data_IF_527013347462
#
_entry.id   IF_527013347462
#
_cell.length_a   1.000
_cell.length_b   1.000
_cell.length_c   1.000
_cell.angle_alpha   90.00
_cell.angle_beta   90.00
_cell.angle_gamma   90.00
#
_symmetry.space_group_name_H-M   'P 1'
#
loop_
_entity.id
_entity.type
_entity.pdbx_description
1 polymer ?
#
# COMPACT_ATOMS: atom_id res chain seq x y z
N UNK A 1 13.26 5.57 15.82
CA UNK A 1 13.95 5.60 14.18
C UNK A 1 12.77 5.10 13.54
N UNK A 2 12.50 4.98 12.17
CA UNK A 2 11.19 5.21 11.33
C UNK A 2 10.45 4.05 11.12
N UNK A 3 9.22 3.97 11.21
CA UNK A 3 8.86 2.77 11.17
C UNK A 3 7.66 2.66 9.56
N UNK A 4 7.08 3.60 9.30
CA UNK A 4 7.13 3.95 7.91
C UNK A 4 7.08 5.35 7.20
N UNK A 5 7.60 5.26 5.81
CA UNK A 5 8.44 6.74 5.73
C UNK A 5 8.22 6.54 4.34
N UNK A 6 8.37 8.22 3.35
CA UNK A 6 8.01 8.43 2.39
C UNK A 6 8.91 9.63 1.89
N UNK A 7 9.82 9.90 0.89
CA UNK A 7 10.60 10.93 -0.29
C UNK A 7 10.06 11.08 -0.82
N UNK A 8 10.76 11.98 -1.71
CA UNK A 8 10.60 13.05 -3.32
C UNK A 8 8.77 13.60 -2.90
N UNK A 9 8.59 13.01 -4.25
CA UNK A 9 7.13 14.59 -4.40
C UNK A 9 6.31 13.87 -3.49
N UNK A 10 5.31 15.04 -3.43
CA UNK A 10 4.10 14.68 -2.46
C UNK A 10 4.24 13.96 -1.01
N UNK A 11 5.35 13.66 -0.75
CA UNK A 11 6.16 13.01 0.61
C UNK A 11 5.43 13.63 1.89
N UNK A 12 5.61 14.84 1.93
CA UNK A 12 4.10 15.18 3.00
C UNK A 12 2.99 14.91 3.48
N UNK A 13 2.29 14.79 2.32
CA UNK A 13 1.03 14.22 2.19
C UNK A 13 0.77 12.40 2.74
N UNK A 14 2.05 11.83 2.08
CA UNK A 14 2.54 10.42 2.10
C UNK A 14 2.55 9.65 4.03
N UNK A 15 3.25 11.01 4.30
CA UNK A 15 3.86 10.83 5.83
C UNK A 15 2.66 11.14 6.73
N UNK A 16 1.86 12.17 6.36
CA UNK A 16 0.54 11.86 7.08
C UNK A 16 -0.63 11.13 7.12
N UNK A 17 -0.54 10.32 5.77
CA UNK A 17 -0.93 9.32 5.85
C UNK A 17 -0.78 7.90 6.67
N UNK A 18 0.28 8.05 6.57
CA UNK A 18 1.24 6.71 7.12
C UNK A 18 1.05 6.50 8.70
N UNK A 19 1.08 8.18 8.70
CA UNK A 19 1.08 8.33 10.64
C UNK A 19 -0.58 8.04 11.33
N UNK A 20 -1.50 7.91 10.16
CA UNK A 20 -2.81 8.06 10.33
C UNK A 20 -3.41 6.22 10.24
N UNK A 21 -2.78 5.92 9.48
CA UNK A 21 -3.35 4.52 8.88
C UNK A 21 -2.01 3.24 9.22
N UNK A 22 -0.95 3.68 9.71
CA UNK A 22 0.02 2.52 10.61
C UNK A 22 -0.36 2.12 11.70
N UNK A 23 -0.63 0.55 11.82
CA UNK A 23 -0.94 0.13 13.11
C UNK A 23 0.06 -0.84 13.24
N UNK A 24 0.57 0.10 14.42
CA UNK A 24 2.46 -0.63 15.11
C UNK A 24 1.87 -1.95 15.54
N UNK A 25 2.67 -2.93 14.87
CA UNK A 25 2.68 -4.19 15.77
C UNK A 25 1.42 -5.27 15.67
N UNK A 26 0.43 -4.55 14.02
CA UNK A 26 -0.79 -5.13 13.69
C UNK A 26 -0.41 -5.76 11.95
N UNK A 27 0.53 -5.09 11.45
CA UNK A 27 0.35 -5.05 9.99
C UNK A 27 1.49 -6.35 9.85
N UNK A 28 0.59 -7.06 9.43
CA UNK A 28 1.39 -8.57 8.54
C UNK A 28 1.87 -7.79 7.03
N UNK A 29 3.06 -8.14 6.39
CA UNK A 29 3.41 -8.16 4.98
C UNK A 29 2.32 -7.41 4.21
N UNK A 30 1.25 -8.44 3.98
CA UNK A 30 0.08 -7.76 2.72
C UNK A 30 -0.64 -6.66 3.38
N UNK A 31 -0.94 -6.36 4.87
CA UNK A 31 -1.65 -5.30 5.27
C UNK A 31 -0.56 -4.29 4.88
N UNK A 32 0.94 -4.22 5.06
CA UNK A 32 1.73 -3.09 4.27
C UNK A 32 1.82 -2.91 3.44
N UNK A 33 1.63 -3.99 2.19
CA UNK A 33 1.92 -4.04 0.96
C UNK A 33 0.11 -3.01 0.30
N UNK A 34 -0.36 -3.49 1.03
CA UNK A 34 -2.07 -2.52 0.91
C UNK A 34 -1.93 -1.33 1.10
N UNK A 35 -1.03 -0.63 2.45
CA UNK A 35 -1.04 0.57 3.12
C UNK A 35 0.00 1.37 2.21
N UNK A 36 0.90 0.65 1.17
CA UNK A 36 1.88 0.95 0.48
C UNK A 36 0.86 1.66 -0.79
N UNK A 37 0.32 1.07 -1.56
CA UNK A 37 -0.45 0.80 -2.38
C UNK A 37 -1.19 2.17 -2.65
N UNK A 38 -2.12 2.22 -1.20
CA UNK A 38 -3.23 2.97 -1.24
C UNK A 38 -2.35 4.58 -0.44
N UNK A 39 -0.68 4.42 -0.21
CA UNK A 39 -0.55 5.71 -0.23
C UNK A 39 -0.08 6.32 -1.30
N UNK A 40 0.51 5.65 -2.27
CA UNK A 40 1.07 5.98 -3.46
C UNK A 40 -0.45 6.28 -4.59
N UNK A 41 -1.34 6.05 -4.30
CA UNK A 41 -2.96 5.80 -5.54
C UNK A 41 -3.34 7.39 -5.09
N UNK A 42 -2.86 7.88 -3.50
CA UNK A 42 -3.57 9.47 -3.25
C UNK A 42 -2.27 10.17 -3.40
N UNK A 43 -0.80 9.73 -3.60
CA UNK A 43 -0.04 10.47 -3.49
C UNK A 43 0.92 10.94 -5.22
N UNK A 44 0.65 10.28 -5.52
CA UNK A 44 1.12 10.27 -7.13
C UNK A 44 -0.44 10.77 -8.51
N UNK A 45 0.19 11.91 -9.03
CA UNK A 45 -1.24 12.59 -9.61
C UNK A 45 -1.56 11.53 -10.86
N UNK A 46 -1.77 10.31 -10.34
CA UNK A 46 -2.40 9.39 -12.06
C UNK A 46 -3.38 9.49 -11.49
N UNK A 47 -4.73 8.73 -12.46
CA UNK A 47 -5.82 8.61 -12.34
C UNK A 47 -5.95 6.90 -11.55
N UNK A 48 -4.73 5.97 -12.44
CA UNK A 48 -5.16 5.08 -12.02
C UNK A 48 -3.12 4.36 -12.13
N UNK A 49 -3.39 3.62 -10.71
CA UNK A 49 -2.05 2.72 -10.44
C UNK A 49 -2.18 1.23 -11.27
N UNK A 50 -1.31 1.49 -12.20
CA UNK A 50 -0.81 0.32 -13.37
C UNK A 50 0.40 -0.57 -12.00
N UNK A 51 0.70 -1.91 -12.82
CA UNK A 51 2.42 -2.34 -12.64
C UNK A 51 3.23 -1.94 -12.98
N UNK A 52 3.37 -1.20 -14.53
CA UNK A 52 4.07 -0.44 -14.97
C UNK A 52 5.00 0.77 -14.58
N UNK A 53 3.75 1.16 -13.58
CA UNK A 53 3.82 2.62 -12.92
C UNK A 53 5.11 2.53 -11.22
N UNK A 54 4.80 1.34 -10.88
CA UNK A 54 5.58 1.35 -9.46
C UNK A 54 6.30 0.14 -9.67
N UNK A 55 7.36 -0.27 -8.79
CA UNK A 55 8.54 -0.96 -8.34
C UNK A 55 8.26 -1.39 -6.90
N UNK A 56 7.83 -2.77 -6.43
CA UNK A 56 7.60 -3.38 -5.17
C UNK A 56 8.84 -3.99 -5.02
N UNK A 57 9.79 -3.82 -3.61
CA UNK A 57 10.40 -4.85 -3.36
C UNK A 57 10.30 -5.37 -1.64
N UNK A 58 9.96 -6.71 -1.45
CA UNK A 58 9.17 -6.95 0.40
C UNK A 58 11.08 -7.43 0.42
N UNK A 59 11.42 -7.53 1.54
CA UNK A 59 12.46 -7.98 2.26
C UNK A 59 11.83 -9.37 3.73
N UNK A 60 12.10 -10.31 3.51
CA UNK A 60 11.16 -11.31 4.83
C UNK A 60 12.60 -12.44 5.04
N UNK A 61 12.59 -13.05 6.37
CA UNK A 61 12.93 -13.96 6.83
C UNK A 61 12.57 -15.04 6.77
N UNK A 62 12.89 -15.97 5.76
CA UNK A 62 12.33 -17.26 5.71
C UNK A 62 13.42 -18.63 6.31
N UNK A 63 13.15 -19.26 7.03
CA UNK A 63 14.32 -20.42 7.23
C UNK A 63 15.48 -19.97 7.92
N UNK A 64 15.33 -18.69 8.50
CA UNK A 64 16.33 -18.01 9.25
C UNK A 64 17.16 -17.24 8.85
N UNK A 65 16.73 -17.34 7.02
CA UNK A 65 17.57 -16.51 5.60
C UNK A 65 17.08 -15.33 5.80
N UNK A 66 17.87 -14.18 4.98
CA UNK A 66 17.11 -12.84 4.46
C UNK A 66 16.75 -13.25 2.96
N UNK A 67 15.33 -13.40 2.81
CA UNK A 67 14.98 -13.33 1.23
C UNK A 67 14.88 -11.60 0.82
N UNK A 68 15.16 -11.15 -0.17
CA UNK A 68 14.75 -10.15 -0.87
C UNK A 68 14.41 -10.60 -2.31
N UNK A 69 13.01 -10.10 -2.81
CA UNK A 69 11.79 -10.18 -3.40
C UNK A 69 11.27 -8.85 -4.09
N UNK A 70 12.04 -8.90 -5.29
CA UNK A 70 11.20 -8.00 -6.43
C UNK A 70 9.69 -8.43 -7.09
N UNK A 71 8.67 -7.78 -6.52
CA UNK A 71 7.53 -8.45 -7.15
C UNK A 71 7.59 -7.78 -8.88
N UNK A 72 6.98 -9.34 -9.21
CA UNK A 72 7.02 -9.37 -10.49
C UNK A 72 5.29 -8.50 -10.75
N UNK A 73 5.15 -7.77 -11.86
CA UNK A 73 3.95 -7.52 -12.92
C UNK A 73 2.58 -7.83 -12.48
N UNK A 74 2.54 -9.02 -12.28
CA UNK A 74 1.44 -9.89 -12.55
C UNK A 74 1.15 -9.97 -10.60
N UNK A 75 1.90 -9.75 -9.61
CA UNK A 75 1.55 -9.93 -8.03
C UNK A 75 1.50 -8.32 -7.98
N UNK A 76 2.53 -7.43 -8.56
CA UNK A 76 1.67 -6.18 -8.32
C UNK A 76 0.38 -5.57 -8.72
N UNK A 77 0.07 -6.57 -9.82
CA UNK A 77 -1.50 -6.01 -10.23
C UNK A 77 -2.63 -6.89 -9.37
N UNK A 78 -2.29 -8.00 -8.80
CA UNK A 78 -2.94 -8.48 -7.47
C UNK A 78 -3.28 -7.99 -6.46
N UNK A 79 -2.29 -7.45 -5.65
CA UNK A 79 -2.24 -6.37 -5.03
C UNK A 79 -2.96 -4.84 -5.32
N UNK A 80 -2.76 -4.57 -6.21
CA UNK A 80 -3.56 -2.99 -6.81
C UNK A 80 -5.09 -3.68 -6.90
N UNK A 81 -5.26 -4.75 -7.32
CA UNK A 81 -7.01 -5.31 -7.92
C UNK A 81 -7.40 -5.44 -6.53
N UNK A 82 -6.61 -5.82 -5.34
CA UNK A 82 -7.71 -6.02 -3.82
C UNK A 82 -7.46 -4.70 -3.15
N UNK A 83 -6.42 -3.49 -3.27
CA UNK A 83 -6.50 -2.66 -3.36
C UNK A 83 -7.84 -1.59 -3.77
N UNK A 84 -8.10 -1.87 -4.73
CA UNK A 84 -9.51 -1.24 -5.40
C UNK A 84 -10.45 -1.81 -4.88
N UNK A 85 -10.57 -3.56 -4.84
CA UNK A 85 -12.14 -3.97 -4.28
C UNK A 85 -11.93 -3.49 -2.81
N UNK A 86 -11.48 -3.00 -2.15
CA UNK A 86 -11.38 -2.90 -0.66
C UNK A 86 -11.92 -1.42 -0.54
N UNK A 87 -11.10 -0.91 -1.29
CA UNK A 87 -11.94 0.73 -1.24
C UNK A 87 -13.30 0.99 -1.88
N UNK A 88 -13.71 0.09 -2.94
CA UNK A 88 -15.05 0.09 -3.48
C UNK A 88 -15.89 -0.53 -2.01
N UNK A 89 -15.44 -1.47 -1.45
CA UNK A 89 -16.53 -1.83 -0.78
C UNK A 89 -16.52 -0.87 0.83
N UNK A 90 -15.36 -0.25 1.12
CA UNK A 90 -15.65 1.04 2.41
C UNK A 90 -16.88 1.97 1.68
N UNK A 91 -16.23 2.23 -0.08
CA UNK A 91 -17.06 3.22 -0.24
C UNK A 91 -18.47 3.18 -0.34
N UNK A 92 -19.11 1.76 -0.79
CA UNK A 92 -20.24 1.28 -0.41
C UNK A 92 -21.01 1.31 0.75
N UNK A 93 -19.99 0.96 1.45
CA UNK A 93 -20.84 0.80 2.80
C UNK A 93 -21.17 2.06 3.41
N UNK A 94 -19.86 3.28 3.35
CA UNK A 94 -20.53 4.62 3.72
C UNK A 94 -21.38 5.19 3.28
N UNK A 95 -21.79 4.82 2.07
CA UNK A 95 -23.14 4.73 0.83
C UNK A 95 -24.37 4.55 2.00
N UNK A 96 -24.49 2.83 2.38
CA UNK A 96 -25.02 2.42 2.88
C UNK A 96 -25.82 3.04 4.95
N UNK A 97 -24.78 3.79 5.21
CA UNK A 97 -24.92 3.76 6.42
C UNK A 97 -25.45 5.82 6.54
N UNK A 98 -25.27 6.57 5.35
CA UNK A 98 -25.99 7.80 4.99
C UNK A 98 -27.24 7.65 4.69
N UNK A 99 -28.02 6.37 4.29
CA UNK A 99 -29.21 6.60 3.30
C UNK A 99 -29.99 5.96 4.17
#
# INVERSE_FOLDING_TARGET
GWKATCIGNNSANAVSMLKQEYKEGEMNLNDALLLAIKTLSKTLDMTKITADKVEIATLTREDGQTKMTILGAPAVEEVIKKHEEIEAKAEAEKKKEKS
#
